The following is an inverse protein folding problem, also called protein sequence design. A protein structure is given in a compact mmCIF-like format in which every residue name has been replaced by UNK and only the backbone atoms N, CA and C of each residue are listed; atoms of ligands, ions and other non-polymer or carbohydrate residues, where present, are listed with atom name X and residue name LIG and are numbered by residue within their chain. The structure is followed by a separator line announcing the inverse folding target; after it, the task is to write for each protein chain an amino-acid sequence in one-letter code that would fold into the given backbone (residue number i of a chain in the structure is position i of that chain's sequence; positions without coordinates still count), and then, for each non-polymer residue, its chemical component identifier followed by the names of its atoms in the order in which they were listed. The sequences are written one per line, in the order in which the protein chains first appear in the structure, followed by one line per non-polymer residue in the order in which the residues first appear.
data_IF_592803907247
#
_entry.id   IF_592803907247
#
_cell.length_a   1.000
_cell.length_b   1.000
_cell.length_c   1.000
_cell.angle_alpha   90.00
_cell.angle_beta   90.00
_cell.angle_gamma   90.00
#
_symmetry.space_group_name_H-M   'P 1'
#
loop_
_entity.id
_entity.type
_entity.pdbx_description
1 polymer ?
#
# COMPACT_ATOMS: atom_id res chain seq x y z
N UNK A 1 15.06 2.43 1.57
CA UNK A 1 16.86 2.58 1.37
C UNK A 1 16.89 1.28 0.94
N UNK A 2 17.27 1.56 -0.44
CA UNK A 2 18.09 0.21 -1.17
C UNK A 2 19.72 0.55 -0.89
N UNK A 3 20.62 -0.26 -0.25
CA UNK A 3 21.87 -0.13 -0.39
C UNK A 3 22.23 -0.46 -2.00
N UNK A 4 23.69 0.00 -2.48
CA UNK A 4 23.85 0.74 -3.12
C UNK A 4 24.38 -0.54 -4.30
N UNK A 5 24.48 -2.13 -3.97
CA UNK A 5 24.07 -2.99 -4.91
C UNK A 5 22.88 -3.26 -6.32
N UNK A 6 22.82 -3.60 -7.42
CA UNK A 6 21.95 -3.64 -8.16
C UNK A 6 21.17 -4.66 -7.96
N UNK A 7 21.50 -5.51 -6.53
CA UNK A 7 20.67 -6.98 -6.37
C UNK A 7 19.48 -7.09 -6.00
N UNK A 8 19.20 -5.71 -5.09
CA UNK A 8 17.71 -5.72 -4.66
C UNK A 8 16.59 -5.63 -5.71
N UNK A 9 15.59 -6.21 -5.14
CA UNK A 9 14.06 -6.01 -5.98
C UNK A 9 13.36 -5.44 -4.96
N UNK A 10 12.99 -4.24 -5.20
CA UNK A 10 11.89 -3.66 -4.37
C UNK A 10 10.43 -3.31 -4.99
N UNK A 11 9.22 -4.30 -4.32
CA UNK A 11 8.45 -4.31 -4.39
C UNK A 11 7.36 -3.83 -3.40
N UNK A 12 6.33 -3.29 -4.21
CA UNK A 12 4.70 -2.98 -3.14
C UNK A 12 3.49 -3.71 -3.18
N UNK A 13 3.34 -4.00 -1.97
CA UNK A 13 1.73 -4.46 -2.24
C UNK A 13 0.77 -3.82 -1.50
N UNK A 14 -0.66 -3.87 -1.36
CA UNK A 14 -1.52 -3.78 -0.49
C UNK A 14 -1.17 -4.07 1.15
N UNK A 15 -1.39 -3.38 2.18
CA UNK A 15 -0.89 -3.73 3.12
C UNK A 15 -2.23 -4.73 2.91
N UNK A 16 -2.37 -5.84 4.31
CA UNK A 16 -3.20 -6.72 4.49
C UNK A 16 -3.29 -6.51 6.19
N UNK A 17 -4.56 -7.24 6.09
CA UNK A 17 -5.09 -7.01 7.96
C UNK A 17 -4.58 -8.26 8.55
N UNK A 18 -3.54 -8.87 7.79
CA UNK A 18 -3.22 -9.92 8.34
C UNK A 18 -1.31 -10.30 8.17
N UNK A 19 -0.90 -10.30 9.16
CA UNK A 19 0.76 -11.31 9.00
C UNK A 19 0.72 -10.94 7.58
N UNK A 20 2.99 -10.29 8.18
CA UNK A 20 3.49 -10.68 7.24
C UNK A 20 4.92 -10.54 7.65
N UNK A 21 4.93 -12.27 7.24
CA UNK A 21 6.23 -12.95 7.18
C UNK A 21 6.15 -14.64 7.48
N UNK A 22 5.86 -15.81 6.19
CA UNK A 22 6.15 -17.07 6.33
C UNK A 22 4.59 -17.56 6.61
N UNK A 23 3.58 -18.30 5.92
CA UNK A 23 2.97 -18.77 5.85
C UNK A 23 1.22 -18.68 6.63
N UNK A 24 0.18 -18.97 5.24
CA UNK A 24 -1.16 -17.96 5.57
C UNK A 24 -1.95 -18.75 6.46
N UNK A 25 -1.94 -20.04 7.20
CA UNK A 25 -2.75 -20.55 7.66
C UNK A 25 -3.33 -20.43 9.22
N UNK A 26 -2.35 -19.95 10.00
CA UNK A 26 -3.24 -20.02 11.38
C UNK A 26 -3.02 -18.76 12.23
N UNK A 27 -3.26 -17.85 12.44
CA UNK A 27 -3.52 -16.56 13.16
C UNK A 27 -4.24 -15.89 13.20
N UNK A 28 -5.50 -16.04 14.07
CA UNK A 28 -6.33 -14.98 14.18
C UNK A 28 -6.07 -14.17 14.89
N UNK A 29 -6.45 -12.79 14.72
CA UNK A 29 -6.01 -11.47 15.18
C UNK A 29 -5.67 -11.45 17.25
N UNK A 30 -5.58 -12.36 17.61
CA UNK A 30 -5.26 -12.36 19.16
C UNK A 30 -3.70 -13.27 19.12
N UNK A 31 -2.81 -12.87 18.63
CA UNK A 31 -1.60 -13.66 19.00
C UNK A 31 -0.63 -13.00 19.63
N UNK A 32 -0.36 -13.20 20.70
CA UNK A 32 0.00 -12.30 22.35
C UNK A 32 1.92 -12.55 22.33
N UNK A 33 2.21 -12.74 19.91
CA UNK A 33 3.65 -13.12 19.93
C UNK A 33 3.93 -11.45 19.42
N UNK A 34 4.78 -11.01 20.36
CA UNK A 34 5.18 -9.34 19.67
C UNK A 34 6.15 -9.48 18.63
N UNK A 35 6.35 -10.66 17.92
CA UNK A 35 7.13 -10.40 17.08
C UNK A 35 6.41 -10.66 15.43
N UNK A 36 5.33 -10.93 15.52
CA UNK A 36 4.32 -11.00 13.93
C UNK A 36 3.07 -10.64 13.89
N UNK A 37 2.86 -9.34 14.54
CA UNK A 37 1.52 -8.86 14.59
C UNK A 37 1.60 -7.17 13.85
N UNK A 38 2.65 -6.66 13.02
CA UNK A 38 2.46 -5.31 12.42
C UNK A 38 0.82 -5.56 12.01
N UNK A 39 -0.07 -4.73 12.58
CA UNK A 39 -1.00 -3.78 12.30
C UNK A 39 -0.82 -2.74 10.97
N UNK A 40 -0.73 -3.24 9.47
CA UNK A 40 -0.51 -2.68 8.43
C UNK A 40 -1.78 -1.21 7.82
N UNK A 41 -2.77 -2.07 8.45
CA UNK A 41 -4.43 -1.29 8.46
C UNK A 41 -4.47 -0.22 9.08
N UNK A 42 -3.57 -0.12 10.42
CA UNK A 42 -3.56 0.52 11.40
C UNK A 42 -5.31 -0.11 12.13
N UNK A 43 -5.30 0.66 13.67
CA UNK A 43 -6.48 0.96 14.03
C UNK A 43 -7.83 1.15 13.38
N UNK A 44 -7.72 1.96 12.22
CA UNK A 44 -8.86 2.18 11.41
C UNK A 44 -9.17 1.68 10.15
N UNK A 45 -8.57 0.57 10.42
CA UNK A 45 -8.70 -0.72 9.13
C UNK A 45 -8.38 -0.80 7.94
N UNK A 46 -7.52 0.48 7.77
CA UNK A 46 -6.94 1.10 5.84
C UNK A 46 -6.61 0.06 5.03
N UNK A 47 -6.36 -1.49 5.64
CA UNK A 47 -6.58 -2.37 4.37
C UNK A 47 -7.27 -2.59 3.75
N UNK A 48 -8.58 -2.42 3.22
CA UNK A 48 -9.93 -2.67 3.04
C UNK A 48 -9.48 -2.19 1.37
N UNK A 49 -9.85 -3.62 1.12
CA UNK A 49 -9.91 -4.05 -0.71
C UNK A 49 -9.53 -3.00 -1.63
N UNK A 50 -9.04 -2.91 -3.00
CA UNK A 50 -8.50 -1.86 -4.07
C UNK A 50 -9.58 -1.40 -3.93
N UNK A 51 -10.57 -1.92 -4.17
CA UNK A 51 -11.78 -0.67 -4.73
C UNK A 51 -12.48 0.41 -2.93
N UNK A 52 -12.28 -0.52 -2.15
CA UNK A 52 -12.29 0.60 -0.45
C UNK A 52 -11.99 1.77 -0.75
N UNK A 53 -9.94 1.58 -1.05
CA UNK A 53 -9.35 2.57 -0.94
C UNK A 53 -9.54 3.57 -1.45
N UNK A 54 -9.73 2.94 -3.11
CA UNK A 54 -9.86 4.29 -4.23
C UNK A 54 -10.50 3.35 -5.39
N UNK A 55 -11.76 3.38 -5.63
CA UNK A 55 -12.58 2.82 -6.43
C UNK A 55 -11.77 2.55 -8.22
N UNK A 56 -11.84 1.48 -7.93
CA UNK A 56 -10.94 1.04 -9.93
C UNK A 56 -9.43 1.45 -9.95
N UNK A 57 -8.53 1.52 -8.32
CA UNK A 57 -7.21 1.51 -8.33
C UNK A 57 -6.49 0.56 -8.96
N UNK A 58 -5.44 0.23 -9.53
CA UNK A 58 -4.47 -0.64 -9.76
C UNK A 58 -2.80 -0.43 -9.63
N UNK A 59 -2.41 -1.20 -8.23
CA UNK A 59 -0.77 -1.57 -7.76
C UNK A 59 0.02 -2.21 -8.97
N UNK A 60 0.79 -1.88 -9.49
CA UNK A 60 1.74 -1.97 -9.92
C UNK A 60 2.69 -2.40 -9.81
N UNK A 61 3.03 -3.32 -8.57
CA UNK A 61 4.04 -3.92 -7.43
C UNK A 61 5.53 -4.05 -7.82
N UNK A 62 5.65 -3.73 -9.22
CA UNK A 62 6.87 -4.13 -9.63
C UNK A 62 7.62 -2.80 -9.66
N UNK A 63 6.86 -1.27 -9.21
CA UNK A 63 7.78 -0.16 -9.69
C UNK A 63 7.18 0.47 -9.10
N UNK A 64 5.91 0.11 -7.45
CA UNK A 64 5.16 0.76 -6.81
C UNK A 64 4.12 1.71 -6.96
N UNK A 65 3.74 1.69 -8.36
CA UNK A 65 2.78 2.73 -9.68
C UNK A 65 1.77 2.76 -8.77
N UNK A 66 0.88 3.41 -8.35
CA UNK A 66 -1.04 3.42 -8.72
C UNK A 66 -1.49 4.38 -9.29
N UNK A 67 -2.21 3.59 -9.97
CA UNK A 67 -3.02 3.99 -11.43
C UNK A 67 -4.61 4.02 -10.99
N UNK A 68 -5.02 5.02 -10.56
CA UNK A 68 -6.57 5.39 -10.78
C UNK A 68 -7.29 6.30 -11.62
N UNK A 69 -8.77 6.39 -11.92
CA UNK A 69 -9.39 7.11 -11.99
C UNK A 69 -10.64 7.84 -11.23
N UNK A 70 -10.51 9.25 -10.66
CA UNK A 70 -11.68 9.28 -9.72
C UNK A 70 -12.82 9.73 -10.67
N UNK A 71 -13.83 9.54 -10.75
CA UNK A 71 -15.04 9.62 -10.99
C UNK A 71 -15.86 11.40 -10.27
N UNK A 72 -16.42 12.02 -10.95
CA UNK A 72 -17.12 13.45 -10.68
C UNK A 72 -18.04 13.31 -9.72
N UNK A 73 -18.17 12.41 -9.05
CA UNK A 73 -19.20 11.95 -7.74
C UNK A 73 -18.28 11.54 -6.74
N UNK A 74 -17.13 11.95 -7.11
CA UNK A 74 -16.09 11.47 -5.63
C UNK A 74 -15.28 12.60 -5.74
N UNK A 75 -15.18 14.33 -5.97
CA UNK A 75 -14.81 15.11 -5.61
C UNK A 75 -15.37 15.12 -4.35
N UNK A 76 -14.62 16.34 -3.15
CA UNK A 76 -14.38 16.08 -2.27
C UNK A 76 -14.58 15.04 -1.40
N UNK A 77 -14.12 13.88 -1.71
CA UNK A 77 -13.86 12.79 -1.02
C UNK A 77 -12.27 12.76 -0.35
N UNK A 78 -12.37 11.85 0.94
CA UNK A 78 -11.14 11.69 1.33
C UNK A 78 -10.70 10.31 0.59
N UNK A 79 -9.46 10.11 0.23
CA UNK A 79 -9.37 8.26 -0.07
C UNK A 79 -8.14 7.78 0.97
N UNK A 80 -8.36 6.82 1.66
CA UNK A 80 -7.24 6.97 2.44
C UNK A 80 -6.51 5.13 1.87
N UNK A 81 -4.97 4.86 2.06
CA UNK A 81 -4.35 4.29 1.19
C UNK A 81 -3.11 3.54 1.99
N UNK A 82 -3.14 2.69 1.98
CA UNK A 82 -2.28 1.70 2.73
C UNK A 82 -1.26 0.91 1.98
N UNK A 83 -0.11 0.92 1.77
CA UNK A 83 0.81 -0.25 1.52
C UNK A 83 1.84 -0.56 2.10
N UNK A 84 2.58 -1.56 1.49
CA UNK A 84 4.10 -1.65 2.25
C UNK A 84 4.79 -1.86 1.18
N UNK A 85 5.57 -1.54 1.53
CA UNK A 85 6.93 -1.45 0.61
C UNK A 85 7.82 -2.46 0.86
N UNK A 86 8.56 -2.89 0.40
CA UNK A 86 9.20 -4.53 0.45
C UNK A 86 10.59 -4.68 -0.02
N UNK A 87 11.46 -4.94 0.40
CA UNK A 87 12.78 -5.08 -0.31
C UNK A 87 13.58 -6.45 -0.01
N UNK A 88 13.48 -7.29 -0.74
CA UNK A 88 14.17 -8.59 -1.14
C UNK A 88 15.13 -8.85 -1.88
N UNK A 89 16.24 -9.35 -1.39
CA UNK A 89 17.51 -9.66 -1.89
C UNK A 89 17.67 -10.41 -3.12
N UNK A 90 16.55 -11.28 -3.76
CA UNK A 90 16.31 -11.33 -5.61
C UNK A 90 14.57 -11.59 -5.74
N UNK A 91 14.76 -11.69 -7.13
CA UNK A 91 13.15 -11.54 -7.57
C UNK A 91 12.18 -13.02 -7.21
N UNK A 92 13.24 -13.67 -6.75
CA UNK A 92 12.89 -15.00 -6.34
C UNK A 92 12.74 -15.48 -5.00
N UNK A 93 13.54 -14.55 -3.83
CA UNK A 93 12.86 -14.54 -2.50
C UNK A 93 11.23 -14.52 -2.14
N UNK A 94 11.11 -15.33 -1.19
CA UNK A 94 9.35 -14.97 -1.20
C UNK A 94 9.43 -13.91 0.73
N UNK A 95 10.77 -13.72 1.06
CA UNK A 95 10.60 -13.07 2.54
C UNK A 95 11.32 -12.56 2.22
N UNK A 96 11.23 -10.72 2.41
CA UNK A 96 11.75 -9.74 2.29
C UNK A 96 12.84 -9.59 3.52
N UNK A 97 13.77 -8.64 3.27
CA UNK A 97 14.80 -8.07 4.32
C UNK A 97 14.42 -7.27 5.00
N UNK A 98 13.55 -6.45 4.14
CA UNK A 98 13.15 -5.07 4.91
C UNK A 98 11.97 -4.70 4.20
N UNK A 99 10.90 -4.47 5.08
CA UNK A 99 9.38 -3.96 5.22
C UNK A 99 8.90 -2.70 5.72
N UNK A 100 8.51 -1.62 5.05
CA UNK A 100 7.94 -0.32 5.54
C UNK A 100 6.51 0.03 5.24
N UNK A 101 5.34 -0.11 5.99
CA UNK A 101 4.54 0.72 6.24
C UNK A 101 4.33 1.90 5.60
N UNK A 102 3.50 2.33 4.49
CA UNK A 102 3.28 3.81 4.18
C UNK A 102 1.83 3.75 4.15
N UNK A 103 1.52 4.83 4.72
CA UNK A 103 -0.26 5.03 4.59
C UNK A 103 -0.06 7.07 4.61
N UNK A 104 -1.47 7.01 3.55
CA UNK A 104 -1.19 8.57 3.03
C UNK A 104 -2.95 8.73 2.49
N UNK A 105 -3.00 9.86 2.92
CA UNK A 105 -4.32 10.21 2.10
C UNK A 105 -4.76 11.03 1.08
N UNK A 106 -5.26 10.76 0.05
CA UNK A 106 -6.03 11.64 -1.22
C UNK A 106 -6.95 11.92 -1.00
N UNK A 107 -7.13 13.65 -1.19
CA UNK A 107 -8.27 14.23 -1.41
C UNK A 107 -8.33 14.64 -3.06
N UNK A 108 -9.91 13.84 -3.25
CA UNK A 108 -10.13 14.33 -4.65
C UNK A 108 -10.72 15.68 -4.56
N UNK A 109 -9.98 16.72 -5.74
CA UNK A 109 -10.22 17.71 -5.87
C UNK A 109 -10.93 17.44 -7.45
N UNK A 110 -11.79 19.12 -7.75
CA UNK A 110 -12.14 19.01 -9.04
C UNK A 110 -11.23 19.64 -9.91
N UNK A 111 -10.82 18.81 -10.71
CA UNK A 111 -10.03 19.36 -12.31
C UNK A 111 -10.39 20.67 -12.56
N UNK A 112 -9.41 21.67 -12.06
CA UNK A 112 -9.86 23.29 -12.81
C UNK A 112 -9.94 23.03 -14.63
N UNK A 113 -11.09 23.54 -14.91
CA UNK A 113 -11.23 23.97 -16.74
C UNK A 113 -10.56 23.95 -17.24
N UNK A 114 -9.03 24.35 -16.91
CA UNK A 114 -7.44 23.93 -17.30
C UNK A 114 -6.23 23.52 -16.74
N UNK A 115 -5.92 22.33 -17.05
CA UNK A 115 -4.41 21.83 -16.27
C UNK A 115 -3.10 22.62 -16.60
N UNK A 116 -3.82 24.11 -16.39
CA UNK A 116 -2.48 25.22 -16.04
C UNK A 116 -1.73 25.57 -15.53
N UNK A 117 -2.60 25.14 -14.25
CA UNK A 117 -2.30 25.48 -12.71
C UNK A 117 -2.15 24.39 -11.85
N UNK A 118 -1.14 23.63 -11.33
CA UNK A 118 -1.09 22.77 -10.59
C UNK A 118 -2.21 23.21 -9.33
N UNK A 119 -3.46 21.93 -8.90
CA UNK A 119 -4.03 22.54 -7.54
C UNK A 119 -3.08 23.03 -6.22
N UNK A 120 -3.41 24.19 -5.58
CA UNK A 120 -2.98 24.24 -4.31
C UNK A 120 -3.62 23.62 -3.31
#
# INVERSE_FOLDING_TARGET
MADADAGDVLVCRWATGGISAGNPATVSAASSNPVQHIDECGSAGVCQTPTQAIPGAVLFGSNCTIVFTLAASQTGQYFAVALQIEDFYSSSATTPMSSVPIQFLFYAVAAPGSCSVRPV
#
